data_IF_542733523136
#
_entry.id   IF_542733523136
#
_cell.length_a   1.000
_cell.length_b   1.000
_cell.length_c   1.000
_cell.angle_alpha   90.00
_cell.angle_beta   90.00
_cell.angle_gamma   90.00
#
_symmetry.space_group_name_H-M   'P 1'
#
loop_
_entity.id
_entity.type
_entity.pdbx_description
1 polymer ?
#
# COMPACT_ATOMS: atom_id res chain seq x y z
N UNK A 1 -12.46 -25.61 0.36
CA UNK A 1 -11.04 -26.04 0.80
C UNK A 1 -10.64 -27.21 0.83
N UNK A 2 -9.82 -28.04 0.15
CA UNK A 2 -9.40 -29.15 0.69
C UNK A 2 -8.18 -28.94 1.09
N UNK A 3 -7.60 -29.29 2.21
CA UNK A 3 -6.31 -29.03 2.57
C UNK A 3 -5.33 -30.44 1.95
N UNK A 4 -4.47 -29.91 1.44
CA UNK A 4 -3.54 -30.95 1.16
C UNK A 4 -2.70 -31.62 2.00
N UNK A 5 -2.97 -32.29 2.29
CA UNK A 5 -2.35 -33.37 3.73
C UNK A 5 -1.14 -34.03 3.20
N UNK A 6 -0.19 -33.79 3.54
CA UNK A 6 1.26 -34.55 2.94
C UNK A 6 1.86 -35.32 3.86
N UNK A 7 1.29 -35.89 5.18
CA UNK A 7 1.58 -36.69 6.06
C UNK A 7 1.45 -38.02 5.75
N UNK A 8 0.55 -38.07 4.38
CA UNK A 8 0.41 -39.97 4.17
C UNK A 8 1.21 -40.33 2.81
N UNK A 9 2.00 -39.15 2.53
CA UNK A 9 2.97 -39.50 1.60
C UNK A 9 4.63 -39.76 2.13
N UNK A 10 4.57 -38.99 3.00
CA UNK A 10 6.30 -38.83 3.67
C UNK A 10 6.26 -39.02 4.95
N UNK A 11 5.56 -39.91 5.72
CA UNK A 11 5.26 -40.41 7.30
C UNK A 11 5.49 -38.69 8.08
N UNK A 12 5.99 -39.42 9.79
CA UNK A 12 6.47 -38.20 10.86
C UNK A 12 7.57 -37.68 10.11
N UNK A 13 7.40 -36.73 9.87
CA UNK A 13 8.99 -35.74 9.56
C UNK A 13 9.12 -35.37 10.62
N UNK A 14 10.25 -35.39 11.65
CA UNK A 14 10.99 -35.10 12.79
C UNK A 14 12.64 -34.11 12.16
N UNK A 15 12.66 -33.38 13.39
CA UNK A 15 13.81 -33.05 13.27
C UNK A 15 13.76 -31.14 12.91
N UNK A 16 15.15 -30.75 13.48
CA UNK A 16 15.07 -29.13 13.10
C UNK A 16 15.19 -28.69 11.72
N UNK A 17 15.60 -29.36 11.20
CA UNK A 17 16.00 -29.69 9.76
C UNK A 17 15.74 -30.69 8.77
N UNK A 18 14.66 -30.50 7.85
CA UNK A 18 13.79 -31.72 7.48
C UNK A 18 13.53 -31.68 6.07
N UNK A 19 14.35 -32.69 5.60
CA UNK A 19 13.83 -32.07 3.66
C UNK A 19 13.09 -33.11 3.44
N UNK A 20 11.97 -32.69 2.44
CA UNK A 20 11.25 -33.83 1.64
C UNK A 20 11.09 -33.61 0.17
N UNK A 21 10.37 -34.14 -0.62
CA UNK A 21 10.91 -34.00 -2.05
C UNK A 21 9.52 -35.07 -2.33
N UNK A 22 8.40 -33.92 -2.99
CA UNK A 22 7.14 -34.42 -3.16
C UNK A 22 6.80 -33.76 -4.84
N UNK A 23 6.00 -34.18 -5.30
CA UNK A 23 5.60 -33.04 -6.79
C UNK A 23 4.59 -32.24 -6.12
N UNK A 24 4.99 -31.30 -5.47
CA UNK A 24 3.58 -29.96 -5.94
C UNK A 24 4.12 -29.61 -7.02
N UNK A 25 2.95 -28.83 -7.42
CA UNK A 25 2.30 -28.22 -8.18
C UNK A 25 2.33 -26.53 -7.77
N UNK A 26 3.92 -25.61 -7.62
CA UNK A 26 4.12 -25.11 -6.80
C UNK A 26 3.38 -23.74 -6.97
N UNK A 27 3.58 -23.70 -8.61
CA UNK A 27 3.05 -22.45 -8.97
C UNK A 27 1.29 -22.18 -8.74
N UNK A 28 0.73 -23.14 -8.12
CA UNK A 28 -0.80 -23.64 -7.69
C UNK A 28 -0.78 -23.13 -6.17
N UNK A 29 0.39 -22.86 -5.94
CA UNK A 29 0.34 -22.65 -3.81
C UNK A 29 0.68 -21.05 -3.64
N UNK A 30 1.51 -20.80 -4.33
CA UNK A 30 1.85 -19.60 -4.31
C UNK A 30 0.76 -18.53 -3.91
N UNK A 31 1.06 -17.67 -2.78
CA UNK A 31 0.10 -16.90 -2.52
C UNK A 31 -1.08 -17.20 -1.05
N UNK A 32 -0.93 -18.57 -1.33
CA UNK A 32 -1.43 -19.56 0.06
C UNK A 32 -0.98 -19.51 0.74
N UNK A 33 -1.45 -19.46 2.48
CA UNK A 33 -1.18 -19.56 3.57
C UNK A 33 -0.96 -20.81 3.58
N UNK A 34 0.53 -21.18 4.02
CA UNK A 34 0.56 -22.83 4.38
C UNK A 34 0.40 -22.57 6.19
N UNK A 35 -0.55 -23.38 6.15
CA UNK A 35 -0.83 -23.53 7.50
C UNK A 35 -0.46 -25.18 8.61
N UNK A 36 0.19 -25.27 9.76
CA UNK A 36 1.08 -25.59 10.31
C UNK A 36 -0.15 -25.96 11.79
N UNK A 37 -0.44 -27.25 12.11
CA UNK A 37 -1.55 -27.57 13.11
C UNK A 37 -1.22 -28.24 13.70
N UNK A 38 -0.65 -27.90 15.45
CA UNK A 38 -0.35 -29.10 16.24
C UNK A 38 -1.84 -30.00 16.31
N UNK A 39 -1.96 -31.49 16.31
CA UNK A 39 -2.89 -31.64 16.58
C UNK A 39 -2.74 -32.42 17.90
N UNK A 40 -1.91 -32.40 18.89
CA UNK A 40 -2.01 -32.63 20.49
C UNK A 40 -2.55 -31.57 21.12
N UNK A 41 -2.01 -30.36 20.98
CA UNK A 41 -2.09 -28.84 21.38
C UNK A 41 -3.75 -27.80 20.67
N UNK A 42 -4.03 -28.69 19.63
CA UNK A 42 -5.07 -27.64 18.72
C UNK A 42 -4.63 -26.66 18.21
N UNK A 43 -2.84 -26.01 18.72
CA UNK A 43 -2.29 -24.55 18.22
C UNK A 43 -2.64 -24.38 16.27
N UNK A 44 -2.77 -23.30 15.97
CA UNK A 44 -1.98 -23.27 14.48
C UNK A 44 -1.48 -22.26 14.34
N UNK A 45 -0.19 -22.09 13.89
CA UNK A 45 0.33 -21.52 13.12
C UNK A 45 0.37 -21.29 10.83
N UNK A 46 0.32 -19.70 11.31
CA UNK A 46 0.47 -19.82 9.71
C UNK A 46 1.32 -19.01 8.83
N UNK A 47 1.54 -19.51 8.13
CA UNK A 47 2.70 -18.24 7.16
C UNK A 47 2.19 -17.91 5.83
N UNK A 48 2.50 -17.17 4.84
CA UNK A 48 2.70 -16.95 3.76
C UNK A 48 3.41 -17.88 2.97
N UNK A 49 2.81 -18.96 1.95
CA UNK A 49 4.45 -18.86 0.94
C UNK A 49 4.14 -17.56 -0.03
N UNK A 50 5.74 -17.09 0.38
CA UNK A 50 6.04 -16.32 -0.59
C UNK A 50 6.93 -16.78 -1.30
N UNK A 51 7.10 -16.08 -2.93
CA UNK A 51 7.88 -16.15 -3.70
C UNK A 51 9.82 -16.18 -3.33
N UNK A 52 10.20 -16.61 -4.12
CA UNK A 52 11.56 -16.36 -3.93
C UNK A 52 12.30 -15.25 -4.88
N UNK A 53 13.00 -14.42 -3.94
CA UNK A 53 13.71 -12.90 -5.05
C UNK A 53 14.65 -13.28 -5.53
N UNK A 54 14.77 -12.67 -7.18
CA UNK A 54 13.39 -12.18 -7.56
C UNK A 54 12.39 -13.10 -8.03
N UNK A 55 10.93 -12.62 -8.01
CA UNK A 55 9.88 -13.37 -7.68
C UNK A 55 9.52 -13.78 -9.48
N UNK A 56 9.32 -15.04 -9.17
CA UNK A 56 9.00 -15.93 -10.69
C UNK A 56 7.55 -15.81 -11.11
N UNK A 57 6.94 -14.67 -10.85
CA UNK A 57 5.29 -14.53 -10.61
C UNK A 57 5.45 -13.02 -11.34
N UNK A 58 4.60 -12.95 -12.34
CA UNK A 58 4.23 -11.39 -12.88
C UNK A 58 3.10 -10.95 -12.10
N UNK A 59 2.89 -9.72 -11.48
CA UNK A 59 1.54 -9.55 -10.61
C UNK A 59 0.86 -8.37 -12.11
N UNK A 60 -0.29 -8.46 -12.48
CA UNK A 60 -0.92 -7.74 -13.09
C UNK A 60 -2.19 -7.00 -12.46
N UNK A 61 -2.75 -5.43 -12.29
CA UNK A 61 -3.68 -4.99 -11.71
C UNK A 61 -4.43 -4.25 -12.97
N UNK A 62 -5.94 -4.70 -12.54
CA UNK A 62 -6.92 -3.50 -12.91
C UNK A 62 -7.66 -2.70 -11.95
N UNK A 63 -7.65 -1.21 -11.84
CA UNK A 63 -7.92 -0.66 -10.85
C UNK A 63 -9.53 -0.14 -11.44
N UNK A 64 -9.96 -0.26 -10.13
CA UNK A 64 -11.70 0.67 -10.83
C UNK A 64 -12.18 1.11 -9.87
N UNK A 65 -12.43 2.55 -10.08
CA UNK A 65 -13.27 3.60 -10.15
C UNK A 65 -14.86 3.78 -10.18
N UNK A 66 -15.47 4.74 -9.46
CA UNK A 66 -17.26 5.05 -9.69
C UNK A 66 -17.49 4.06 -8.88
N UNK A 67 -18.65 3.33 -10.45
CA UNK A 67 -19.40 2.00 -9.97
C UNK A 67 -19.07 1.57 -9.12
N UNK A 68 -18.67 0.77 -9.68
CA UNK A 68 -17.39 -0.47 -8.20
C UNK A 68 -16.05 0.42 -8.55
N UNK A 69 -15.89 0.26 -7.21
CA UNK A 69 -14.43 0.46 -6.42
C UNK A 69 -13.02 -0.50 -6.11
N UNK A 70 -12.20 -0.38 -6.33
CA UNK A 70 -11.39 -1.55 -5.99
C UNK A 70 -9.87 -1.56 -6.77
N UNK A 71 -9.82 -3.05 -6.79
CA UNK A 71 -8.52 -3.65 -7.71
C UNK A 71 -8.64 -4.85 -7.77
N UNK A 72 -8.57 -5.22 -9.12
CA UNK A 72 -8.12 -6.70 -9.37
C UNK A 72 -6.88 -6.89 -9.63
N UNK A 73 -6.22 -8.31 -8.88
CA UNK A 73 -4.77 -8.64 -9.14
C UNK A 73 -4.93 -9.90 -10.02
N UNK A 74 -4.05 -10.15 -11.18
CA UNK A 74 -3.85 -11.42 -11.43
C UNK A 74 -2.53 -11.83 -11.22
N UNK A 75 -2.12 -12.92 -11.42
CA UNK A 75 -0.75 -13.00 -10.87
C UNK A 75 -0.17 -14.68 -11.36
N UNK A 76 0.58 -14.93 -12.48
CA UNK A 76 0.98 -15.55 -13.27
C UNK A 76 2.40 -16.38 -13.42
N UNK A 77 2.74 -17.60 -13.39
CA UNK A 77 4.24 -17.56 -13.26
C UNK A 77 4.76 -17.67 -14.59
N UNK A 78 5.90 -16.82 -14.90
CA UNK A 78 6.95 -16.50 -16.11
C UNK A 78 6.74 -18.00 -16.75
N UNK A 79 7.34 -19.18 -16.33
CA UNK A 79 7.80 -20.26 -16.96
C UNK A 79 6.31 -21.01 -17.71
N UNK A 80 5.07 -20.93 -16.98
CA UNK A 80 3.68 -21.35 -17.09
C UNK A 80 2.51 -20.50 -17.56
N UNK A 81 2.55 -19.21 -17.84
CA UNK A 81 1.84 -17.99 -17.61
C UNK A 81 0.22 -18.56 -17.95
N UNK A 82 0.10 -19.69 -19.03
CA UNK A 82 -1.48 -19.98 -19.25
C UNK A 82 -1.98 -21.33 -18.54
N UNK A 83 -1.03 -21.80 -17.61
CA UNK A 83 -0.98 -23.15 -16.82
C UNK A 83 -2.28 -22.63 -15.69
N UNK A 84 -2.07 -22.00 -15.08
CA UNK A 84 -2.88 -21.15 -13.44
C UNK A 84 -2.47 -19.97 -13.57
N UNK A 85 -3.64 -18.96 -13.16
CA UNK A 85 -3.32 -17.83 -13.04
C UNK A 85 -4.17 -17.38 -11.73
N UNK A 86 -3.01 -16.66 -10.60
CA UNK A 86 -4.16 -16.15 -9.17
C UNK A 86 -4.92 -15.39 -9.54
N UNK A 87 -6.00 -15.17 -9.11
CA UNK A 87 -6.72 -13.92 -9.35
C UNK A 87 -7.47 -13.42 -7.59
N UNK A 88 -6.74 -12.32 -7.46
CA UNK A 88 -7.64 -12.05 -6.21
C UNK A 88 -7.84 -10.65 -6.45
N UNK A 89 -9.37 -10.40 -5.94
CA UNK A 89 -10.21 -9.54 -6.28
C UNK A 89 -10.69 -8.85 -4.58
N UNK A 90 -10.17 -7.50 -5.16
CA UNK A 90 -11.02 -6.56 -3.53
C UNK A 90 -11.89 -5.38 -4.09
N UNK A 91 -13.02 -5.70 -4.46
CA UNK A 91 -13.92 -4.68 -4.86
C UNK A 91 -15.09 -4.41 -3.85
N UNK A 92 -15.63 -2.92 -3.77
CA UNK A 92 -16.91 -2.65 -3.59
C UNK A 92 -17.69 -1.60 -4.20
N UNK A 93 -19.60 -2.25 -4.01
CA UNK A 93 -20.21 -1.12 -4.87
C UNK A 93 -20.19 -0.41 -4.08
N UNK A 94 -20.39 1.17 -5.07
CA UNK A 94 -20.16 2.25 -4.70
C UNK A 94 -21.41 2.85 -5.02
N UNK A 95 -22.52 2.57 -6.20
CA UNK A 95 -23.74 3.07 -6.18
C UNK A 95 -24.85 2.28 -5.37
N UNK A 96 -25.50 3.29 -5.08
CA UNK A 96 -26.65 2.42 -4.47
C UNK A 96 -27.85 1.45 -4.77
N UNK A 97 -27.64 0.82 -5.98
CA UNK A 97 -27.89 -0.03 -7.13
C UNK A 97 -27.25 -0.99 -6.10
N UNK A 98 -25.92 -1.19 -6.06
CA UNK A 98 -25.28 -1.98 -6.01
C UNK A 98 -24.60 -2.43 -4.17
N UNK A 99 -25.95 -1.68 -3.31
CA UNK A 99 -25.68 -1.78 -1.63
C UNK A 99 -26.41 -2.89 -1.34
N UNK A 100 -27.05 -3.79 -2.29
CA UNK A 100 -27.49 -5.32 -2.09
C UNK A 100 -26.15 -6.23 -2.66
N UNK A 101 -26.01 -7.08 -2.11
CA UNK A 101 -25.16 -8.60 -2.24
C UNK A 101 -25.45 -8.00 -4.11
N UNK A 102 -24.67 -8.34 -5.26
CA UNK A 102 -24.46 -9.06 -6.14
C UNK A 102 -23.35 -9.86 -6.67
N UNK A 103 -23.86 -10.35 -7.73
CA UNK A 103 -22.79 -11.42 -8.23
C UNK A 103 -22.80 -10.91 -9.66
N UNK A 104 -21.25 -10.57 -10.30
CA UNK A 104 -21.58 -9.55 -11.28
C UNK A 104 -20.24 -10.77 -12.26
N UNK A 105 -19.94 -10.47 -13.42
CA UNK A 105 -19.69 -11.22 -14.46
C UNK A 105 -18.56 -10.03 -15.09
N UNK A 106 -17.41 -11.21 -15.63
CA UNK A 106 -16.26 -10.67 -16.08
C UNK A 106 -15.77 -11.01 -17.29
N UNK A 107 -15.10 -10.06 -18.12
CA UNK A 107 -14.11 -10.24 -19.45
C UNK A 107 -13.23 -9.88 -19.80
N UNK A 108 -11.98 -10.61 -20.47
CA UNK A 108 -11.20 -9.55 -20.84
C UNK A 108 -10.93 -9.11 -22.24
N UNK A 109 -10.72 -8.01 -22.80
CA UNK A 109 -10.72 -7.68 -23.82
C UNK A 109 -9.43 -7.19 -24.50
N UNK A 110 -8.84 -7.62 -25.24
CA UNK A 110 -7.22 -7.17 -26.32
C UNK A 110 -7.86 -6.06 -27.48
N UNK A 111 -7.60 -5.13 -27.00
CA UNK A 111 -7.69 -3.42 -27.96
C UNK A 111 -6.29 -2.95 -29.15
N UNK A 112 -6.17 -2.47 -29.62
CA UNK A 112 -5.31 -1.79 -29.88
C UNK A 112 -4.23 -0.62 -28.88
N UNK A 113 -2.98 -0.24 -29.13
CA UNK A 113 -2.44 0.46 -28.09
C UNK A 113 -3.13 1.57 -27.89
N UNK A 114 -3.60 1.90 -26.85
CA UNK A 114 -4.32 2.54 -26.48
C UNK A 114 -3.42 3.69 -24.88
N UNK A 115 -3.41 5.10 -24.78
CA UNK A 115 -2.87 5.55 -24.02
C UNK A 115 -3.30 5.67 -22.87
N UNK A 116 -2.99 5.54 -21.07
CA UNK A 116 -3.70 5.85 -20.36
C UNK A 116 -4.55 6.87 -20.02
N UNK A 117 -4.28 7.97 -20.84
CA UNK A 117 -5.55 9.41 -20.36
C UNK A 117 -6.71 8.57 -21.41
N UNK A 118 -6.79 7.98 -22.42
CA UNK A 118 -7.84 7.00 -23.25
C UNK A 118 -8.42 5.74 -21.91
N UNK A 119 -8.00 5.34 -21.52
CA UNK A 119 -7.81 4.47 -20.52
C UNK A 119 -8.60 4.87 -19.35
N UNK A 120 -8.24 6.29 -18.99
CA UNK A 120 -9.19 6.87 -18.04
C UNK A 120 -10.47 7.69 -18.25
N UNK A 121 -10.37 8.26 -19.72
CA UNK A 121 -11.93 8.40 -20.12
C UNK A 121 -12.26 7.19 -20.50
N UNK A 122 -12.43 6.15 -20.54
CA UNK A 122 -13.24 5.02 -20.50
C UNK A 122 -13.76 4.66 -19.30
N UNK A 123 -13.27 4.73 -18.41
CA UNK A 123 -13.54 4.69 -17.04
C UNK A 123 -14.72 6.14 -16.68
N UNK A 124 -14.24 6.75 -17.14
CA UNK A 124 -15.12 8.05 -16.78
C UNK A 124 -16.52 8.02 -17.33
N UNK A 125 -16.00 7.20 -18.55
CA UNK A 125 -17.91 7.24 -19.64
C UNK A 125 -18.24 6.40 -18.90
N UNK A 126 -18.33 5.93 -18.50
CA UNK A 126 -18.87 4.53 -17.65
C UNK A 126 -18.68 3.15 -18.70
N UNK A 127 -17.53 3.29 -19.67
CA UNK A 127 -17.14 2.44 -20.32
C UNK A 127 -18.28 2.59 -21.57
N UNK A 128 -19.00 3.28 -21.89
CA UNK A 128 -19.79 3.23 -22.93
C UNK A 128 -19.13 3.68 -24.38
N UNK A 129 -17.76 4.44 -24.04
CA UNK A 129 -16.89 4.58 -25.28
C UNK A 129 -15.99 3.13 -25.54
N UNK A 130 -16.33 2.20 -24.51
CA UNK A 130 -15.67 0.65 -25.41
C UNK A 130 -16.83 -0.22 -26.03
N UNK A 131 -18.07 0.20 -25.75
CA UNK A 131 -19.35 -0.17 -26.78
C UNK A 131 -19.17 0.65 -28.39
N UNK A 132 -19.21 -0.52 -29.26
CA UNK A 132 -20.09 -2.17 -29.21
C UNK A 132 -18.26 -2.21 -29.35
N UNK A 133 -18.50 -3.16 -28.86
CA UNK A 133 -16.85 -3.84 -28.39
C UNK A 133 -16.07 -4.16 -29.56
N UNK A 134 -15.10 -3.68 -30.28
CA UNK A 134 -14.66 -3.71 -31.20
C UNK A 134 -12.97 -4.56 -30.96
N UNK A 135 -13.32 -4.99 -29.79
CA UNK A 135 -11.82 -5.40 -29.08
C UNK A 135 -12.16 -7.23 -29.47
N UNK A 136 -11.12 -7.72 -29.59
CA UNK A 136 -11.02 -9.08 -29.46
C UNK A 136 -11.80 -9.75 -27.73
N UNK A 137 -12.28 -10.78 -27.66
CA UNK A 137 -12.70 -11.28 -26.39
C UNK A 137 -11.56 -12.35 -26.47
N UNK A 138 -11.18 -12.16 -25.40
CA UNK A 138 -9.52 -13.16 -25.08
C UNK A 138 -9.96 -14.18 -23.66
N UNK A 139 -10.92 -13.81 -23.54
CA UNK A 139 -11.36 -14.57 -21.79
C UNK A 139 -12.53 -14.21 -21.19
N UNK A 140 -13.56 -15.34 -21.42
CA UNK A 140 -14.31 -15.01 -20.15
C UNK A 140 -14.44 -15.39 -18.80
N UNK A 141 -14.43 -15.22 -17.69
CA UNK A 141 -14.48 -16.12 -16.81
C UNK A 141 -15.75 -16.22 -15.84
N UNK A 142 -16.21 -17.54 -16.08
CA UNK A 142 -17.52 -17.86 -15.44
C UNK A 142 -17.58 -17.95 -13.44
N UNK A 143 -16.83 -17.29 -12.92
CA UNK A 143 -16.48 -17.33 -11.95
C UNK A 143 -17.38 -15.57 -11.54
N UNK A 144 -17.80 -15.67 -10.72
CA UNK A 144 -18.62 -14.28 -10.20
C UNK A 144 -18.16 -13.22 -9.15
N UNK A 145 -17.86 -12.10 -9.46
CA UNK A 145 -17.59 -10.83 -8.92
C UNK A 145 -18.60 -10.93 -7.34
N UNK A 146 -18.84 -10.97 -6.33
CA UNK A 146 -19.33 -11.06 -5.26
C UNK A 146 -19.30 -9.40 -4.86
N UNK A 147 -20.12 -8.77 -5.09
CA UNK A 147 -19.88 -7.40 -4.50
C UNK A 147 -20.83 -7.30 -3.20
N UNK A 148 -20.22 -7.11 -2.36
CA UNK A 148 -20.90 -6.95 -1.08
C UNK A 148 -21.22 -5.12 -0.80
N UNK A 149 -22.55 -4.68 0.38
CA UNK A 149 -22.68 -3.32 0.81
C UNK A 149 -21.01 -3.31 1.17
N UNK A 150 -21.45 -2.08 1.81
CA UNK A 150 -20.26 -0.88 2.58
C UNK A 150 -19.52 -1.74 3.47
N UNK A 151 -20.04 -2.47 4.55
CA UNK A 151 -19.34 -3.89 5.74
C UNK A 151 -18.36 -4.17 5.30
N UNK A 152 -18.68 -4.98 4.52
CA UNK A 152 -17.51 -6.38 3.74
C UNK A 152 -16.72 -6.44 3.08
N UNK A 153 -15.56 -6.26 3.80
CA UNK A 153 -14.12 -5.97 2.97
C UNK A 153 -14.09 -7.53 2.46
N UNK A 154 -14.24 -8.42 1.86
CA UNK A 154 -13.92 -9.68 0.96
C UNK A 154 -13.29 -9.59 0.16
N UNK A 155 -12.13 -9.71 0.48
CA UNK A 155 -11.09 -10.13 -0.57
C UNK A 155 -11.59 -11.74 -1.07
N UNK A 156 -11.61 -11.91 -1.98
CA UNK A 156 -11.53 -13.13 -2.84
C UNK A 156 -10.49 -13.33 -3.47
N UNK A 157 -10.24 -14.96 -3.21
CA UNK A 157 -9.34 -15.54 -4.04
C UNK A 157 -9.58 -16.52 -5.05
N UNK A 158 -9.31 -16.95 -6.58
CA UNK A 158 -9.71 -17.98 -7.06
C UNK A 158 -8.14 -17.84 -8.27
N UNK A 159 -8.77 -19.33 -8.46
CA UNK A 159 -7.59 -19.82 -9.77
C UNK A 159 -7.92 -20.00 -11.16
N UNK A 160 -7.50 -19.11 -12.20
CA UNK A 160 -8.34 -19.45 -13.42
C UNK A 160 -7.03 -20.24 -14.54
N UNK A 161 -8.23 -21.36 -14.81
CA UNK A 161 -6.99 -22.51 -15.21
C UNK A 161 -7.24 -21.55 -17.23
N UNK A 162 -6.08 -21.39 -17.93
CA UNK A 162 -5.96 -21.38 -19.88
C UNK A 162 -6.43 -19.50 -19.79
N UNK A 163 -5.95 -19.24 -18.53
CA UNK A 163 -6.12 -17.49 -19.40
C UNK A 163 -5.06 -16.77 -20.16
N UNK A 164 -4.85 -16.65 -21.05
CA UNK A 164 -3.45 -16.00 -22.36
C UNK A 164 -2.49 -15.85 -20.98
N UNK A 165 -1.63 -15.46 -21.70
CA UNK A 165 -0.11 -14.92 -20.90
C UNK A 165 -0.47 -13.10 -21.55
N UNK A 166 -0.82 -12.55 -20.14
CA UNK A 166 -1.11 -11.31 -20.18
C UNK A 166 0.24 -10.43 -20.00
N UNK A 167 1.67 -10.94 -20.45
CA UNK A 167 2.73 -10.29 -21.09
C UNK A 167 2.61 -10.55 -22.65
N UNK A 168 2.16 -11.44 -23.23
CA UNK A 168 2.09 -11.48 -24.78
C UNK A 168 1.19 -10.68 -25.01
N UNK A 169 -0.32 -10.34 -24.45
CA UNK A 169 -1.35 -9.52 -24.82
C UNK A 169 -1.45 -7.96 -24.79
N UNK A 170 -0.56 -7.62 -23.22
CA UNK A 170 -0.33 -6.42 -23.32
C UNK A 170 0.68 -6.01 -23.96
N UNK A 171 1.85 -6.51 -24.73
CA UNK A 171 2.85 -6.04 -25.48
C UNK A 171 2.20 -5.92 -26.66
N UNK A 172 1.30 -6.62 -27.37
CA UNK A 172 0.27 -6.29 -29.04
C UNK A 172 -0.78 -5.44 -28.41
N UNK A 173 -0.63 -4.98 -27.52
CA UNK A 173 -2.01 -3.96 -27.38
C UNK A 173 -2.87 -3.65 -25.78
N UNK A 174 -3.83 -2.94 -25.76
CA UNK A 174 -4.25 -2.63 -24.26
C UNK A 174 -5.37 -3.90 -24.36
N UNK A 175 -5.46 -4.26 -23.21
CA UNK A 175 -6.15 -5.16 -22.23
C UNK A 175 -7.02 -4.35 -20.82
N UNK A 176 -8.47 -4.86 -21.20
CA UNK A 176 -9.06 -4.47 -20.32
C UNK A 176 -9.87 -5.46 -19.43
N UNK A 177 -10.36 -5.68 -18.47
CA UNK A 177 -11.32 -6.14 -17.71
C UNK A 177 -12.41 -4.90 -17.87
N UNK A 178 -13.29 -5.95 -18.17
CA UNK A 178 -15.10 -5.73 -18.20
C UNK A 178 -15.86 -6.33 -17.61
N UNK A 179 -16.46 -5.54 -16.48
CA UNK A 179 -17.63 -6.19 -15.56
C UNK A 179 -18.42 -5.78 -15.90
N UNK A 180 -19.77 -6.97 -16.18
CA UNK A 180 -20.89 -7.19 -16.57
C UNK A 180 -22.28 -7.73 -15.29
N UNK A 181 -23.04 -6.75 -15.06
CA UNK A 181 -24.34 -6.85 -14.95
C UNK A 181 -25.91 -7.41 -15.86
N UNK A 182 -25.97 -8.50 -15.98
CA UNK A 182 -26.80 -9.65 -17.34
C UNK A 182 -25.56 -8.83 -18.32
N UNK A 183 -26.24 -8.47 -19.15
CA UNK A 183 -25.51 -7.51 -20.27
C UNK A 183 -25.05 -6.13 -20.61
N UNK A 184 -25.23 -5.58 -19.32
CA UNK A 184 -25.14 -4.44 -19.17
C UNK A 184 -23.92 -4.26 -18.93
N UNK A 185 -23.09 -3.45 -19.08
CA UNK A 185 -21.68 -2.98 -18.75
C UNK A 185 -21.73 -1.92 -17.53
N UNK A 186 -21.07 -2.72 -16.27
CA UNK A 186 -20.94 -1.66 -15.10
C UNK A 186 -19.42 -0.45 -15.01
N UNK A 187 -18.56 -1.39 -15.41
CA UNK A 187 -17.41 -0.74 -15.18
C UNK A 187 -16.41 -1.81 -16.00
N UNK A 188 -15.02 -0.71 -16.48
CA UNK A 188 -14.06 -1.77 -16.87
C UNK A 188 -12.66 -1.07 -16.79
N UNK A 189 -11.40 -1.86 -17.30
CA UNK A 189 -10.40 -1.24 -16.19
C UNK A 189 -9.24 -1.89 -16.89
N UNK A 190 -8.62 -0.72 -17.26
CA UNK A 190 -6.73 -1.21 -18.30
C UNK A 190 -6.07 -2.27 -17.05
N UNK A 191 -5.75 -3.44 -17.53
CA UNK A 191 -5.01 -4.59 -17.30
C UNK A 191 -3.64 -3.87 -17.27
N UNK A 192 -2.64 -3.32 -16.03
CA UNK A 192 -1.42 -3.39 -16.38
C UNK A 192 -0.39 -3.94 -15.20
N UNK A 193 0.88 -3.82 -15.64
CA UNK A 193 1.65 -4.43 -14.67
C UNK A 193 2.29 -3.31 -14.15
N UNK A 194 2.54 -3.14 -12.71
CA UNK A 194 2.72 -2.50 -12.05
C UNK A 194 3.98 -2.36 -11.81
N UNK A 195 4.50 -1.07 -11.87
CA UNK A 195 5.87 -0.71 -11.97
C UNK A 195 6.55 -1.22 -10.51
N UNK A 196 7.75 -2.12 -10.25
CA UNK A 196 8.68 -2.00 -9.19
C UNK A 196 9.16 -0.49 -8.54
N UNK A 197 8.61 -0.51 -7.13
CA UNK A 197 9.22 0.17 -6.22
C UNK A 197 9.95 0.24 -5.48
N UNK A 198 11.25 0.97 -5.76
CA UNK A 198 12.52 1.27 -4.42
C UNK A 198 12.01 2.85 -4.10
N UNK A 199 12.67 2.55 -2.74
CA UNK A 199 12.78 3.76 -1.72
C UNK A 199 14.26 3.36 -1.35
N UNK A 200 15.03 4.62 -0.77
CA UNK A 200 15.94 4.80 -0.22
C UNK A 200 16.30 5.90 1.00
N UNK A 201 17.32 5.28 2.07
CA UNK A 201 17.32 6.31 3.17
C UNK A 201 18.59 6.55 3.23
N UNK A 202 18.55 7.39 2.99
CA UNK A 202 20.51 8.01 3.40
C UNK A 202 20.91 8.52 4.34
N UNK A 203 21.70 8.15 5.29
CA UNK A 203 22.12 8.43 6.59
C UNK A 203 23.24 9.34 6.17
N UNK A 204 23.57 10.90 6.32
CA UNK A 204 24.74 11.36 6.48
C UNK A 204 24.93 11.10 7.93
N UNK A 205 26.53 11.07 7.81
CA UNK A 205 27.26 11.42 9.40
C UNK A 205 26.54 12.68 10.16
N UNK A 206 25.41 12.22 10.89
CA UNK A 206 25.10 12.97 12.16
C UNK A 206 26.19 13.65 12.82
N UNK A 207 27.13 14.73 12.15
CA UNK A 207 27.85 15.49 12.84
C UNK A 207 27.61 17.14 13.33
N UNK A 208 26.75 17.09 14.49
CA UNK A 208 26.46 18.41 14.93
C UNK A 208 24.67 18.76 15.32
N UNK A 209 24.63 18.91 16.85
CA UNK A 209 23.85 19.99 17.58
C UNK A 209 23.73 19.35 18.87
N UNK A 210 24.74 19.80 19.78
CA UNK A 210 24.90 20.12 21.24
C UNK A 210 24.61 19.12 22.15
N UNK A 211 25.29 18.15 22.29
CA UNK A 211 26.68 18.66 23.40
C UNK A 211 28.10 18.54 23.31
N UNK A 212 28.61 19.01 23.26
CA UNK A 212 29.93 18.90 23.16
C UNK A 212 30.78 17.91 24.37
N UNK A 213 30.99 16.61 23.51
CA UNK A 213 31.53 15.23 23.99
C UNK A 213 30.78 14.14 23.58
N UNK A 214 29.59 14.35 22.60
CA UNK A 214 28.91 13.09 21.88
C UNK A 214 29.78 12.09 20.93
N UNK A 215 30.38 11.52 21.51
CA UNK A 215 31.11 10.54 20.35
C UNK A 215 30.40 9.40 19.04
N UNK A 216 28.89 9.99 19.28
CA UNK A 216 28.46 8.71 18.56
C UNK A 216 27.36 9.52 17.33
N UNK A 217 27.06 8.69 16.05
CA UNK A 217 26.41 8.91 15.28
C UNK A 217 26.47 8.02 14.02
N UNK A 218 25.16 7.70 13.57
CA UNK A 218 24.97 7.01 11.75
C UNK A 218 25.39 7.64 10.98
N UNK A 219 25.35 7.19 9.66
CA UNK A 219 25.88 7.16 8.57
C UNK A 219 25.71 5.70 7.96
N UNK A 220 25.30 5.85 6.15
CA UNK A 220 25.13 4.73 5.66
C UNK A 220 23.77 5.29 4.76
N UNK A 221 22.97 3.80 4.22
CA UNK A 221 21.86 3.75 3.48
C UNK A 221 20.75 2.39 4.45
N UNK A 222 19.69 2.45 3.85
CA UNK A 222 18.60 1.75 4.23
C UNK A 222 18.02 1.86 3.01
N UNK A 223 17.56 0.61 2.19
CA UNK A 223 16.99 0.66 0.91
C UNK A 223 15.99 -0.04 0.93
N UNK A 224 14.80 -0.35 0.30
CA UNK A 224 13.48 -0.90 0.29
C UNK A 224 13.37 -0.86 -1.24
N UNK A 225 12.93 -2.14 -1.25
CA UNK A 225 12.94 -3.02 -2.89
C UNK A 225 11.15 -3.72 -2.82
N UNK A 226 9.97 -3.68 -3.81
CA UNK A 226 9.22 -3.93 -3.87
C UNK A 226 8.47 -3.98 -5.59
N UNK A 227 8.83 -5.76 -5.43
CA UNK A 227 8.16 -6.00 -6.84
C UNK A 227 7.25 -5.87 -7.47
N UNK A 228 6.15 -6.21 -6.87
CA UNK A 228 4.41 -5.63 -6.34
C UNK A 228 3.49 -5.09 -5.36
N UNK A 229 2.43 -4.59 -5.35
CA UNK A 229 1.56 -5.35 -3.98
C UNK A 229 1.42 -6.47 -3.32
N UNK A 230 1.93 -7.27 -4.10
CA UNK A 230 1.81 -8.45 -3.33
C UNK A 230 2.77 -8.85 -3.08
N UNK A 231 3.99 -8.97 -3.63
CA UNK A 231 5.22 -9.68 -3.18
C UNK A 231 5.66 -8.60 -1.67
N UNK A 232 6.47 -9.74 -0.72
CA UNK A 232 6.72 -9.33 0.33
C UNK A 232 8.22 -7.90 -0.12
N UNK A 233 8.76 -7.01 1.00
CA UNK A 233 9.34 -5.68 0.75
C UNK A 233 10.71 -6.63 1.14
N UNK A 234 12.08 -5.93 -0.05
CA UNK A 234 12.92 -6.57 0.54
C UNK A 234 13.99 -5.29 0.78
N UNK A 235 14.42 -5.19 1.84
CA UNK A 235 15.11 -4.82 2.94
C UNK A 235 16.38 -4.65 2.32
N UNK A 236 16.89 -3.65 2.04
CA UNK A 236 18.66 -3.88 2.05
C UNK A 236 19.39 -2.61 3.00
N UNK A 237 19.96 -3.03 4.09
CA UNK A 237 20.71 -2.20 5.08
C UNK A 237 21.89 -1.73 5.01
N UNK A 238 22.75 -1.11 4.95
CA UNK A 238 23.92 -0.71 5.28
C UNK A 238 25.14 -0.07 6.46
N UNK A 239 24.55 0.26 7.28
CA UNK A 239 24.72 1.14 8.21
C UNK A 239 26.10 0.78 9.00
N UNK A 240 26.65 2.11 9.31
CA UNK A 240 27.97 2.18 10.18
C UNK A 240 27.44 3.17 10.95
N UNK A 241 28.48 2.59 12.60
CA UNK A 241 27.24 3.31 13.91
C UNK A 241 28.97 3.80 14.52
N UNK A 242 28.58 4.92 14.85
CA UNK A 242 30.29 5.22 15.66
C UNK A 242 29.77 5.79 17.50
N UNK A 243 30.31 5.38 18.16
CA UNK A 243 30.24 5.55 19.60
C UNK A 243 29.36 4.74 20.44
N UNK A 244 29.51 3.24 19.50
CA UNK A 244 28.52 2.39 20.38
C UNK A 244 27.17 1.93 21.42
N UNK A 245 26.61 2.91 21.07
CA UNK A 245 25.33 3.17 21.79
C UNK A 245 23.74 3.33 20.93
N UNK A 246 23.89 2.80 19.34
CA UNK A 246 22.85 2.30 18.74
C UNK A 246 21.93 1.29 19.36
N UNK A 247 20.89 1.25 19.86
CA UNK A 247 19.92 0.30 20.28
C UNK A 247 19.13 -0.21 18.92
N UNK A 248 17.54 0.98 19.22
CA UNK A 248 16.64 0.49 18.19
C UNK A 248 17.32 1.47 16.81
N UNK A 249 16.21 0.51 15.85
CA UNK A 249 16.14 1.15 15.01
C UNK A 249 14.81 1.09 14.09
N UNK A 250 13.84 1.76 12.97
CA UNK A 250 12.93 1.51 11.96
C UNK A 250 12.39 2.59 11.82
N UNK A 251 11.53 2.35 11.54
CA UNK A 251 10.43 3.32 10.57
C UNK A 251 9.51 3.85 11.11
N UNK A 252 9.56 5.44 11.49
CA UNK A 252 9.25 6.19 12.55
C UNK A 252 7.68 6.29 11.75
N UNK A 253 6.41 6.92 12.07
CA UNK A 253 5.24 7.61 12.12
C UNK A 253 5.44 8.49 11.00
N UNK A 254 6.40 9.44 11.45
CA UNK A 254 6.44 11.25 10.80
C UNK A 254 7.66 10.96 9.93
N UNK A 255 8.12 12.10 9.04
CA UNK A 255 9.48 12.25 8.26
C UNK A 255 9.82 12.67 9.23
N UNK A 256 11.60 12.82 8.84
CA UNK A 256 12.36 14.10 9.79
C UNK A 256 11.70 15.30 10.08
N UNK A 257 11.21 15.86 8.78
CA UNK A 257 10.70 17.34 9.31
C UNK A 257 11.58 18.50 8.46
N UNK A 258 12.52 18.58 8.96
CA UNK A 258 13.61 19.08 7.60
C UNK A 258 14.60 17.89 7.54
N UNK A 259 15.26 17.62 6.52
CA UNK A 259 16.30 16.46 5.88
C UNK A 259 17.12 15.67 6.76
N UNK A 260 17.41 16.74 7.81
CA UNK A 260 18.78 16.76 8.55
C UNK A 260 18.31 16.68 10.22
N UNK A 261 17.32 17.01 10.34
CA UNK A 261 17.13 17.61 11.77
C UNK A 261 16.64 16.91 12.97
N UNK A 262 15.65 15.97 12.46
CA UNK A 262 15.12 15.11 13.50
C UNK A 262 14.28 15.45 13.92
N UNK A 263 13.84 16.36 13.91
CA UNK A 263 12.84 17.14 15.10
C UNK A 263 11.31 16.78 14.96
N UNK A 264 11.38 16.61 13.42
CA UNK A 264 9.85 16.11 13.71
C UNK A 264 9.52 14.27 13.79
N UNK A 265 9.71 13.33 14.07
CA UNK A 265 10.06 12.41 14.96
C UNK A 265 9.15 12.01 15.58
N UNK A 266 8.06 11.27 15.72
CA UNK A 266 7.33 10.93 16.56
C UNK A 266 8.00 10.09 17.69
N UNK A 267 8.90 9.56 17.40
CA UNK A 267 9.77 8.34 18.30
C UNK A 267 8.90 7.41 18.58
N UNK A 268 7.78 6.75 17.57
CA UNK A 268 7.26 5.67 18.00
C UNK A 268 7.53 5.39 16.61
N UNK A 269 7.29 3.58 16.48
CA UNK A 269 7.91 2.90 15.09
C UNK A 269 6.17 3.22 13.99
N UNK A 270 6.47 2.78 13.01
CA UNK A 270 4.76 2.94 12.02
C UNK A 270 4.71 1.62 12.52
N UNK A 271 2.96 2.10 12.50
CA UNK A 271 2.07 0.47 12.88
C UNK A 271 0.75 1.26 12.65
N UNK A 272 0.44 0.11 11.17
CA UNK A 272 -1.04 0.28 10.71
C UNK A 272 -1.89 -0.60 10.85
N UNK A 273 -1.51 -1.48 11.79
CA UNK A 273 -2.01 -3.52 11.79
C UNK A 273 -2.91 -3.15 13.06
N UNK A 274 -2.91 -2.63 14.27
CA UNK A 274 -3.22 -2.65 15.04
C UNK A 274 -2.45 -3.62 16.46
N UNK A 275 -1.47 -3.38 16.50
CA UNK A 275 -0.61 -4.72 16.99
C UNK A 275 -0.31 -4.26 18.47
N UNK A 276 -0.74 -5.16 19.32
CA UNK A 276 -0.50 -4.46 20.75
C UNK A 276 0.55 -4.17 21.39
N UNK A 277 0.69 -3.40 21.82
CA UNK A 277 2.44 -2.75 21.54
C UNK A 277 2.90 -3.63 23.44
N UNK A 278 1.37 -3.91 24.09
CA UNK A 278 2.11 -4.64 25.54
C UNK A 278 2.09 -6.11 25.34
N UNK A 279 2.11 -6.83 24.24
CA UNK A 279 2.51 -8.14 24.00
C UNK A 279 3.06 -8.33 22.69
N UNK A 280 3.73 -7.37 22.23
CA UNK A 280 4.83 -7.29 21.57
C UNK A 280 6.47 -8.02 22.03
N UNK A 281 6.69 -9.18 21.31
CA UNK A 281 7.65 -10.00 22.08
C UNK A 281 8.75 -9.45 22.31
N UNK A 282 10.14 -9.98 23.00
CA UNK A 282 10.98 -9.60 23.19
C UNK A 282 12.03 -9.73 21.43
N UNK A 283 12.80 -8.64 20.95
CA UNK A 283 13.39 -8.66 19.21
C UNK A 283 13.69 -10.38 19.31
N UNK A 284 13.47 -10.66 17.87
CA UNK A 284 13.71 -11.66 17.48
C UNK A 284 13.12 -13.29 18.17
N UNK A 285 11.91 -12.95 18.83
CA UNK A 285 11.23 -14.04 19.63
C UNK A 285 9.87 -14.10 18.63
N UNK A 286 9.31 -13.10 17.96
CA UNK A 286 8.16 -13.25 17.86
C UNK A 286 8.27 -13.87 16.22
N UNK A 287 6.85 -13.65 15.20
CA UNK A 287 6.46 -13.70 13.83
C UNK A 287 6.63 -11.92 13.87
N UNK A 288 6.84 -11.79 12.47
CA UNK A 288 7.09 -10.33 12.02
C UNK A 288 5.96 -9.61 12.50
N UNK A 289 4.82 -9.94 12.30
CA UNK A 289 3.10 -9.59 12.35
C UNK A 289 3.44 -8.80 14.10
N UNK A 290 4.09 -9.82 14.81
CA UNK A 290 3.66 -9.61 16.35
C UNK A 290 4.35 -8.01 16.19
N UNK A 291 5.05 -7.30 16.08
CA UNK A 291 5.77 -5.91 15.95
C UNK A 291 5.03 -5.27 14.88
N UNK A 292 5.35 -3.69 15.51
CA UNK A 292 4.57 -2.83 15.04
C UNK A 292 5.72 -2.91 12.83
N UNK A 293 4.94 -2.67 11.97
CA UNK A 293 5.28 -2.42 11.07
C UNK A 293 6.84 -1.83 10.77
N UNK A 294 6.87 -1.04 11.44
CA UNK A 294 8.55 -0.20 10.91
C UNK A 294 9.15 -0.72 12.35
N UNK A 295 8.42 -1.22 13.35
CA UNK A 295 9.78 -1.72 14.01
C UNK A 295 11.16 -3.07 13.46
N UNK A 296 11.95 -2.43 12.70
CA UNK A 296 13.03 -3.17 11.98
C UNK A 296 13.84 -3.95 13.39
N UNK A 297 14.31 -3.12 14.34
CA UNK A 297 14.81 -3.76 15.92
C UNK A 297 14.18 -4.94 16.09
N UNK A 298 12.61 -5.10 16.64
CA UNK A 298 11.97 -5.69 17.25
C UNK A 298 12.07 -6.89 15.94
N UNK A 299 11.94 -7.44 14.71
CA UNK A 299 11.79 -8.28 13.88
C UNK A 299 13.27 -8.85 13.62
N UNK A 300 14.06 -7.97 13.71
CA UNK A 300 15.28 -8.00 12.89
C UNK A 300 16.76 -8.47 14.20
N UNK A 301 16.39 -8.18 15.46
CA UNK A 301 17.58 -7.74 16.20
C UNK A 301 18.02 -6.16 16.09
N UNK A 302 18.27 -5.76 17.37
CA UNK A 302 19.19 -4.52 17.48
C UNK A 302 20.27 -4.01 17.14
N UNK A 303 20.93 -3.00 17.17
CA UNK A 303 21.98 -2.42 16.42
C UNK A 303 23.34 -2.47 18.03
N UNK A 304 22.76 -2.73 18.52
CA UNK A 304 23.38 -2.82 20.20
C UNK A 304 24.98 -3.39 20.18
N UNK A 305 25.85 -3.32 19.97
CA UNK A 305 27.36 -3.71 19.96
C UNK A 305 27.80 -3.60 18.72
N UNK A 306 27.01 -3.21 17.80
CA UNK A 306 27.76 -3.14 16.06
C UNK A 306 27.72 -2.25 15.87
N UNK A 307 29.16 -1.90 15.19
CA UNK A 307 29.96 -0.74 14.51
C UNK A 307 29.41 -0.51 12.92
N UNK A 308 29.50 -1.95 12.33
CA UNK A 308 28.81 -2.23 11.13
C UNK A 308 27.70 -2.74 11.16
N UNK A 309 26.69 -2.60 10.10
CA UNK A 309 25.23 -3.39 10.32
C UNK A 309 24.82 -3.59 9.01
N UNK A 310 25.35 -4.60 8.03
CA UNK A 310 24.79 -5.55 6.69
C UNK A 310 24.30 -6.23 6.68
N UNK A 311 22.82 -5.90 6.27
CA UNK A 311 22.18 -7.42 6.11
C UNK A 311 21.04 -6.75 4.53
N UNK A 312 20.31 -8.11 4.33
CA UNK A 312 19.27 -8.65 3.47
C UNK A 312 18.14 -9.23 3.85
N UNK A 313 17.25 -8.59 3.87
CA UNK A 313 16.04 -8.68 4.82
C UNK A 313 14.60 -8.87 4.06
N UNK A 314 13.55 -9.60 4.32
CA UNK A 314 12.28 -9.62 3.56
C UNK A 314 11.48 -9.26 4.83
N UNK A 315 10.32 -8.54 4.35
CA UNK A 315 9.34 -7.93 5.45
C UNK A 315 7.75 -7.96 4.97
N UNK A 316 7.25 -9.47 4.76
CA UNK A 316 5.57 -8.96 4.04
C UNK A 316 4.70 -7.65 5.10
N UNK A 317 4.93 -7.14 6.06
CA UNK A 317 4.57 -6.50 6.80
C UNK A 317 4.98 -4.80 6.91
N UNK A 318 5.62 -4.48 5.79
CA UNK A 318 6.32 -3.50 5.08
C UNK A 318 5.57 -3.42 3.65
N UNK A 319 5.21 -2.09 3.15
CA UNK A 319 4.56 -1.76 2.00
C UNK A 319 4.98 -0.65 1.37
N UNK A 320 5.67 -0.69 0.24
CA UNK A 320 6.04 0.31 -0.77
C UNK A 320 4.72 1.28 -1.44
N UNK A 321 3.71 0.50 -1.56
CA UNK A 321 1.85 0.49 -2.46
C UNK A 321 0.78 0.76 -1.56
N UNK A 322 0.03 1.48 -2.18
CA UNK A 322 -1.59 1.35 -1.18
C UNK A 322 -1.44 2.53 -0.06
N UNK A 323 -2.53 2.80 0.86
CA UNK A 323 -2.30 3.21 1.94
C UNK A 323 -1.41 3.25 3.27
N UNK A 324 -1.36 2.27 3.15
CA UNK A 324 -0.28 1.68 4.34
C UNK A 324 1.31 2.03 3.90
N UNK A 325 1.66 2.67 3.00
CA UNK A 325 3.23 2.80 2.37
C UNK A 325 3.99 3.56 3.49
N UNK A 326 5.12 2.78 3.69
CA UNK A 326 6.08 3.61 4.45
C UNK A 326 7.04 4.63 3.37
N UNK A 327 6.73 4.89 2.33
CA UNK A 327 6.91 5.88 1.46
C UNK A 327 6.83 7.39 2.05
N UNK A 328 8.00 8.20 2.16
CA UNK A 328 8.10 9.38 3.01
C UNK A 328 8.19 9.80 4.23
N UNK A 329 8.42 8.37 5.20
CA UNK A 329 8.34 8.01 6.47
C UNK A 329 10.04 7.83 6.60
N UNK A 330 10.19 8.54 7.72
CA UNK A 330 11.83 8.17 8.14
C UNK A 330 12.19 7.39 8.71
N UNK A 331 13.32 6.34 8.24
CA UNK A 331 14.16 6.03 9.36
C UNK A 331 14.72 6.65 10.05
N UNK A 332 14.43 6.28 11.42
CA UNK A 332 15.21 7.02 12.89
C UNK A 332 16.24 5.26 13.51
N UNK A 333 17.55 5.75 13.85
CA UNK A 333 18.04 4.79 14.92
C UNK A 333 18.27 6.02 15.76
N UNK A 334 18.00 5.24 17.43
CA UNK A 334 17.65 5.05 18.81
C UNK A 334 18.79 4.87 19.51
N UNK A 335 19.41 5.48 20.52
CA UNK A 335 19.80 4.97 21.71
C UNK A 335 19.37 4.65 22.37
N UNK A 336 19.71 3.67 23.68
CA UNK A 336 18.95 2.78 25.14
C UNK A 336 18.11 3.48 25.49
N UNK A 337 18.24 5.09 25.45
CA UNK A 337 17.74 6.17 26.23
C UNK A 337 16.63 6.73 24.91
N UNK A 338 16.14 6.12 23.93
CA UNK A 338 15.26 6.76 22.82
C UNK A 338 15.85 7.86 22.17
N UNK A 339 16.92 8.32 22.36
CA UNK A 339 17.45 9.85 21.78
C UNK A 339 17.98 9.15 20.74
N UNK A 340 17.96 10.46 19.35
CA UNK A 340 17.64 10.07 17.96
C UNK A 340 19.54 10.26 17.70
N UNK A 341 20.10 9.06 17.62
CA UNK A 341 21.32 8.93 17.05
C UNK A 341 21.55 9.64 15.30
N UNK A 342 20.66 9.47 14.58
CA UNK A 342 20.69 9.27 13.13
C UNK A 342 18.53 8.99 12.24
N UNK A 343 18.57 9.90 11.77
CA UNK A 343 17.37 9.51 10.94
C UNK A 343 17.57 10.46 9.50
N UNK A 344 16.77 9.63 8.29
CA UNK A 344 16.51 10.08 7.00
C UNK A 344 15.48 9.82 6.25
N UNK A 345 14.72 10.05 5.63
CA UNK A 345 13.18 10.00 5.19
C UNK A 345 13.90 9.02 3.91
N UNK A 346 12.63 8.29 3.80
CA UNK A 346 12.36 7.09 2.77
C UNK A 346 12.01 7.96 1.41
N UNK A 347 12.95 8.03 0.40
CA UNK A 347 12.78 8.76 -0.56
C UNK A 347 12.44 7.64 -1.67
N UNK A 348 11.26 7.99 -2.46
CA UNK A 348 11.05 7.02 -3.72
C UNK A 348 11.86 7.86 -4.95
N UNK A 349 12.93 6.50 -5.43
CA UNK A 349 13.44 6.90 -6.89
C UNK A 349 12.53 6.73 -7.86
N UNK A 350 13.21 7.78 -9.13
CA UNK A 350 12.35 8.02 -10.04
C UNK A 350 11.75 9.28 -10.27
N UNK A 351 11.11 9.85 -11.16
CA UNK A 351 10.82 11.08 -11.55
C UNK A 351 9.84 11.47 -10.78
N UNK A 352 9.39 11.96 -10.19
CA UNK A 352 8.06 12.51 -9.25
C UNK A 352 7.27 13.91 -10.31
N UNK A 353 6.17 13.73 -10.09
CA UNK A 353 5.44 15.25 -10.25
C UNK A 353 5.13 15.70 -8.80
N UNK A 354 5.26 16.82 -8.75
CA UNK A 354 4.72 17.07 -7.26
C UNK A 354 3.74 18.46 -7.71
N UNK A 355 2.75 18.72 -6.50
CA UNK A 355 1.95 19.49 -6.04
C UNK A 355 2.51 20.12 -5.16
N UNK A 356 2.09 21.60 -4.31
CA UNK A 356 2.39 22.28 -3.02
C UNK A 356 1.04 23.16 -2.89
N UNK A 357 0.77 23.50 -1.88
CA UNK A 357 -0.48 24.63 -1.33
C UNK A 357 0.00 24.99 0.25
N UNK A 358 -0.06 26.27 0.02
CA UNK A 358 0.89 26.83 1.03
C UNK A 358 -0.45 27.78 1.94
N UNK A 359 -0.28 27.76 3.03
CA UNK A 359 -1.15 28.16 3.85
C UNK A 359 -0.71 29.89 5.10
N UNK A 360 -1.22 30.67 5.17
CA UNK A 360 -0.18 31.61 5.43
C UNK A 360 -1.57 32.96 6.14
N UNK A 361 -2.98 31.87 6.58
CA UNK A 361 -4.10 32.73 7.59
C UNK A 361 -3.51 32.13 9.65
N UNK A 362 -5.12 31.94 9.75
CA UNK A 362 -4.55 31.38 11.56
C UNK A 362 -4.09 30.00 11.43
N UNK A 363 -4.63 29.23 10.34
CA UNK A 363 -4.02 28.13 9.71
C UNK A 363 -2.40 28.11 9.08
N UNK A 364 -1.34 28.15 8.95
CA UNK A 364 -0.09 28.13 8.30
C UNK A 364 0.68 27.10 7.98
N UNK A 365 1.65 26.91 6.92
CA UNK A 365 2.21 25.78 6.40
C UNK A 365 2.05 25.30 5.42
N UNK A 366 2.25 24.29 4.88
CA UNK A 366 2.80 23.47 3.59
C UNK A 366 2.10 22.44 3.40
N UNK A 367 0.91 22.28 2.54
CA UNK A 367 0.76 20.52 2.18
C UNK A 367 1.14 20.45 0.44
N UNK A 368 2.12 19.10 0.55
CA UNK A 368 2.44 18.43 -0.86
C UNK A 368 1.94 17.04 -0.99
N UNK A 369 1.52 17.75 -2.51
CA UNK A 369 1.28 16.07 -3.07
C UNK A 369 2.63 15.74 -4.09
N UNK A 370 2.40 14.47 -3.96
CA UNK A 370 3.82 13.80 -4.63
C UNK A 370 3.43 12.59 -5.49
N UNK A 371 3.48 12.30 -6.77
CA UNK A 371 2.74 11.09 -7.37
C UNK A 371 4.22 10.45 -8.76
N UNK A 372 4.50 9.21 -8.61
CA UNK A 372 5.36 8.91 -9.19
C UNK A 372 4.64 9.38 -11.16
N UNK A 373 5.56 10.27 -11.81
CA UNK A 373 5.58 10.49 -13.23
C UNK A 373 5.47 9.46 -14.11
N UNK A 374 5.43 8.18 -14.28
CA UNK A 374 5.48 7.16 -14.95
C UNK A 374 4.15 6.49 -15.56
N UNK A 375 3.21 6.91 -14.47
CA UNK A 375 1.33 6.56 -14.27
C UNK A 375 0.61 7.15 -13.76
N UNK A 376 -0.40 7.90 -14.34
CA UNK A 376 -1.73 8.51 -14.05
C UNK A 376 -2.33 7.86 -13.18
N UNK A 377 -2.36 6.41 -12.91
CA UNK A 377 -2.76 5.66 -11.39
C UNK A 377 -2.27 5.19 -10.61
N UNK A 378 -0.52 5.94 -10.50
CA UNK A 378 0.36 5.88 -9.57
C UNK A 378 -0.40 6.54 -8.41
N UNK A 379 -0.10 5.73 -6.44
CA UNK A 379 -0.03 6.51 -5.43
C UNK A 379 0.22 7.48 -5.63
N UNK A 380 -0.66 8.65 -4.77
CA UNK A 380 -0.17 10.32 -4.19
C UNK A 380 0.17 9.90 -3.19
N UNK A 381 1.43 10.35 -2.79
CA UNK A 381 2.18 10.67 -1.13
C UNK A 381 1.69 12.25 -0.93
N UNK A 382 1.09 12.00 0.18
CA UNK A 382 0.86 13.66 1.23
C UNK A 382 1.32 13.84 2.21
N UNK A 383 2.44 14.84 2.19
CA UNK A 383 3.10 15.48 3.04
C UNK A 383 2.51 16.73 3.54
N UNK A 384 1.82 16.98 5.13
CA UNK A 384 1.74 17.72 5.64
C UNK A 384 2.29 18.69 6.82
N UNK A 385 2.44 19.92 6.49
CA UNK A 385 3.47 20.33 7.59
C UNK A 385 2.42 22.04 8.08
N UNK A 386 1.59 21.77 8.83
CA UNK A 386 0.43 23.04 9.02
C UNK A 386 0.91 22.62 10.53
N UNK A 387 0.75 23.98 11.18
CA UNK A 387 0.61 24.74 12.39
C UNK A 387 -0.75 26.09 12.70
N UNK A 388 -0.96 25.92 13.74
CA UNK A 388 -2.10 26.98 14.08
C UNK A 388 -1.09 27.99 15.03
N UNK A 389 -0.94 29.16 14.37
CA UNK A 389 -0.10 30.12 14.33
C UNK A 389 -1.25 31.13 15.17
N UNK A 390 -2.15 31.16 15.90
CA UNK A 390 -2.99 32.15 16.90
C UNK A 390 -3.21 31.45 18.17
N UNK A 391 -3.32 30.42 18.17
CA UNK A 391 -3.83 29.83 19.73
C UNK A 391 -3.20 27.92 19.71
N UNK A 392 -4.20 27.41 20.70
CA UNK A 392 -3.89 26.07 20.71
C UNK A 392 -3.91 24.95 19.89
N UNK A 393 -4.04 24.05 20.25
CA UNK A 393 -3.68 22.43 19.11
C UNK A 393 -5.62 22.82 18.92
N UNK A 394 -5.87 22.58 17.54
CA UNK A 394 -7.25 22.12 16.71
C UNK A 394 -7.63 20.99 16.29
N UNK A 395 -8.50 20.35 16.15
CA UNK A 395 -8.69 18.78 15.55
C UNK A 395 -10.28 19.08 14.39
N UNK A 396 -10.44 18.14 13.98
CA UNK A 396 -11.35 17.76 13.15
C UNK A 396 -11.77 18.67 12.11
N UNK A 397 -10.61 19.14 11.54
CA UNK A 397 -10.51 19.59 10.33
C UNK A 397 -10.44 18.82 8.92
N UNK A 398 -11.88 19.63 8.06
CA UNK A 398 -11.88 19.15 6.57
C UNK A 398 -10.79 19.26 6.13
N UNK A 399 -10.50 18.93 4.83
CA UNK A 399 -9.63 19.08 3.80
C UNK A 399 -9.98 18.54 2.93
N UNK A 400 -10.19 18.96 1.59
CA UNK A 400 -10.84 18.37 0.26
C UNK A 400 -10.50 19.52 -1.00
N UNK A 401 -9.77 18.62 -2.31
CA UNK A 401 -9.54 19.35 -3.25
C UNK A 401 -11.03 20.11 -4.00
N UNK A 402 -11.03 21.14 -4.84
CA UNK A 402 -12.34 21.48 -5.24
C UNK A 402 -12.23 22.02 -6.26
N UNK A 403 -13.57 21.67 -7.16
CA UNK A 403 -13.08 21.98 -8.75
C UNK A 403 -12.98 23.22 -9.24
N UNK A 404 -12.67 24.04 -8.93
CA UNK A 404 -12.34 25.87 -9.03
C UNK A 404 -11.56 26.36 -8.51
N UNK A 405 -10.41 26.66 -9.44
CA UNK A 405 -9.35 27.30 -8.47
C UNK A 405 -9.85 28.77 -7.52
N UNK A 406 -8.91 28.61 -6.51
CA UNK A 406 -8.87 29.52 -4.99
C UNK A 406 -8.41 31.06 -5.75
N UNK A 407 -9.27 31.66 -6.49
CA UNK A 407 -9.10 33.53 -6.66
C UNK A 407 -8.14 33.71 -5.24
N UNK A 408 -6.91 34.58 -6.19
CA UNK A 408 -5.83 35.33 -5.02
C UNK A 408 -6.31 35.49 -3.89
N UNK A 409 -6.14 34.89 -2.78
CA UNK A 409 -6.45 35.31 -1.48
C UNK A 409 -7.32 34.12 -0.51
N UNK A 410 -7.60 34.42 0.75
CA UNK A 410 -8.37 33.24 1.67
C UNK A 410 -9.63 33.10 1.80
N UNK A 411 -10.04 33.65 0.48
CA UNK A 411 -11.68 33.60 0.10
C UNK A 411 -12.08 32.48 -0.76
N UNK A 412 -12.80 31.02 0.01
CA UNK A 412 -12.89 30.33 -0.85
C UNK A 412 -14.07 30.01 -1.02
N UNK A 413 -15.07 30.98 -0.89
CA UNK A 413 -16.70 31.15 -1.31
C UNK A 413 -16.86 30.91 -2.80
N UNK A 414 -15.88 30.73 -3.78
CA UNK A 414 -16.74 30.38 -5.16
C UNK A 414 -15.38 29.17 -5.63
N UNK A 415 -15.07 27.75 -4.86
CA UNK A 415 -14.31 26.66 -5.15
C UNK A 415 -15.16 25.87 -5.37
N UNK A 416 -16.47 25.74 -5.37
CA UNK A 416 -17.65 24.15 -5.61
C UNK A 416 -17.64 23.76 -5.00
N UNK A 417 -17.82 22.66 -5.68
CA UNK A 417 -18.01 21.18 -4.89
C UNK A 417 -16.74 20.46 -4.95
N UNK A 418 -16.60 19.56 -4.28
CA UNK A 418 -15.34 18.68 -4.24
C UNK A 418 -14.72 18.40 -5.75
N UNK A 419 -14.12 17.96 -6.03
CA UNK A 419 -13.63 17.70 -7.15
C UNK A 419 -13.70 15.81 -7.49
N UNK A 420 -14.76 15.84 -8.53
CA UNK A 420 -14.89 14.72 -8.60
C UNK A 420 -15.33 14.27 -9.98
N UNK A 421 -14.09 13.66 -11.18
CA UNK A 421 -14.23 13.53 -12.53
C UNK A 421 -14.82 12.44 -12.47
N UNK A 422 -15.61 11.38 -12.03
CA UNK A 422 -16.02 10.51 -11.94
C UNK A 422 -17.28 10.39 -11.74
N UNK A 423 -18.06 11.72 -10.92
CA UNK A 423 -19.29 11.87 -11.01
C UNK A 423 -19.62 10.33 -9.65
N UNK A 424 -18.84 10.27 -8.74
CA UNK A 424 -19.62 9.25 -8.09
C UNK A 424 -20.78 9.63 -7.32
N UNK A 425 -21.61 8.97 -7.41
CA UNK A 425 -22.86 9.51 -6.89
C UNK A 425 -23.15 8.38 -4.99
N UNK A 426 -22.64 9.05 -4.43
CA UNK A 426 -22.60 8.56 -2.85
C UNK A 426 -24.07 8.82 -2.45
N UNK A 427 -24.73 8.10 -1.66
CA UNK A 427 -25.85 8.00 -0.79
C UNK A 427 -25.89 9.18 -0.39
N UNK A 428 -26.81 10.32 0.22
CA UNK A 428 -26.93 11.32 0.63
C UNK A 428 -26.20 11.61 2.07
N UNK A 429 -26.39 10.50 2.50
CA UNK A 429 -25.63 9.64 4.49
C UNK A 429 -24.35 9.45 4.55
N UNK A 430 -23.56 9.45 3.01
CA UNK A 430 -22.09 9.68 3.07
C UNK A 430 -21.55 10.67 2.87
N UNK A 431 -22.05 11.83 2.40
CA UNK A 431 -21.76 12.94 1.96
C UNK A 431 -22.28 13.78 3.67
N UNK A 432 -23.03 13.93 4.13
CA UNK A 432 -23.02 14.34 5.84
C UNK A 432 -21.73 13.64 6.48
N UNK A 433 -20.98 14.51 7.10
CA UNK A 433 -19.76 14.13 7.93
C UNK A 433 -20.40 13.38 9.46
N UNK A 434 -21.68 12.66 9.67
CA UNK A 434 -21.80 11.82 10.64
C UNK A 434 -21.30 10.31 10.41
N UNK A 435 -21.17 10.17 9.61
CA UNK A 435 -20.53 8.72 8.97
C UNK A 435 -19.44 8.35 9.01
N UNK A 436 -18.46 9.15 9.42
CA UNK A 436 -16.59 9.27 9.32
C UNK A 436 -16.45 7.52 9.60
N UNK A 437 -16.64 6.51 10.13
CA UNK A 437 -16.65 5.68 10.76
C UNK A 437 -16.57 4.77 9.60
N UNK A 438 -17.74 4.78 8.64
CA UNK A 438 -18.01 3.98 7.48
C UNK A 438 -17.02 4.16 6.67
N UNK A 439 -16.54 5.52 6.41
CA UNK A 439 -16.07 5.89 5.23
C UNK A 439 -14.55 5.76 4.74
N UNK A 440 -13.82 5.61 6.53
CA UNK A 440 -12.35 5.20 6.71
C UNK A 440 -11.71 3.24 5.77
N UNK A 441 -13.12 2.67 6.31
CA UNK A 441 -13.37 1.61 6.15
C UNK A 441 -13.96 1.02 4.79
N UNK A 442 -13.63 2.02 3.67
CA UNK A 442 -14.25 2.05 2.07
C UNK A 442 -12.74 1.96 1.61
N UNK A 443 -12.61 1.82 0.39
CA UNK A 443 -11.32 2.01 -0.77
C UNK A 443 -11.26 3.24 -0.96
N UNK A 444 -10.13 4.13 -0.88
CA UNK A 444 -10.70 5.13 -1.36
C UNK A 444 -10.80 5.32 -3.16
N UNK A 445 -10.76 4.49 -3.72
CA UNK A 445 -11.24 4.85 -5.09
C UNK A 445 -13.09 4.68 -5.05
N UNK A 446 -13.37 4.59 -4.05
CA UNK A 446 -14.89 4.96 -3.91
C UNK A 446 -15.49 5.74 -3.11
N UNK A 447 -14.32 6.65 -2.79
CA UNK A 447 -14.90 7.98 -2.49
C UNK A 447 -14.24 9.40 -4.04
N UNK A 448 -15.29 10.39 -4.05
CA UNK A 448 -14.88 11.93 -5.09
C UNK A 448 -12.72 12.11 -4.71
N UNK A 449 -12.68 12.44 -5.82
CA UNK A 449 -11.27 12.58 -5.96
C UNK A 449 -10.84 13.61 -5.05
N UNK A 450 -11.81 14.46 -4.54
CA UNK A 450 -11.09 15.46 -4.00
C UNK A 450 -11.50 15.60 -2.61
N UNK A 451 -12.09 14.46 -2.23
CA UNK A 451 -12.45 14.25 -0.78
C UNK A 451 -11.51 13.31 0.21
N UNK A 452 -10.72 14.15 -0.01
CA UNK A 452 -9.27 13.81 1.69
C UNK A 452 -10.01 13.30 2.20
N UNK A 453 -10.23 14.17 3.18
CA UNK A 453 -10.97 13.62 4.59
C UNK A 453 -11.33 12.30 4.54
N UNK A 454 -12.35 11.59 3.98
CA UNK A 454 -13.17 10.64 4.01
C UNK A 454 -11.95 9.84 3.48
N UNK A 455 -11.12 9.49 2.92
CA UNK A 455 -9.78 9.17 2.25
C UNK A 455 -9.21 9.22 3.28
N UNK A 456 -8.10 9.58 4.12
CA UNK A 456 -7.33 10.19 5.08
C UNK A 456 -7.62 10.23 6.32
N UNK A 457 -9.09 10.73 6.98
CA UNK A 457 -9.40 11.47 8.09
C UNK A 457 -9.19 12.74 8.34
N UNK A 458 -9.62 12.99 9.42
CA UNK A 458 -9.61 14.67 9.52
C UNK A 458 -8.58 15.15 9.95
N UNK A 459 -7.92 16.42 10.43
CA UNK A 459 -6.51 16.47 10.75
C UNK A 459 -6.90 17.01 12.09
N UNK A 460 -5.95 16.65 12.86
CA UNK A 460 -5.08 17.59 14.18
C UNK A 460 -4.23 18.56 13.53
N UNK A 461 -4.43 20.15 13.98
CA UNK A 461 -3.00 20.62 13.62
C UNK A 461 -2.94 21.54 15.54
N UNK A 462 -1.61 21.11 15.32
CA UNK A 462 -0.84 21.53 16.97
C UNK A 462 -0.63 22.80 16.49
N UNK A 463 -0.84 23.64 17.80
CA UNK A 463 -0.34 24.99 18.30
C UNK A 463 0.92 25.24 17.47
N UNK A 464 1.36 26.47 18.49
CA UNK A 464 3.05 26.97 17.69
C UNK A 464 3.48 26.04 19.25
N UNK A 465 4.61 25.10 19.16
CA UNK A 465 6.00 24.64 19.78
C UNK A 465 5.77 25.78 20.97
N UNK A 466 4.75 25.77 22.27
CA UNK A 466 5.69 26.14 23.45
C UNK A 466 7.40 25.37 23.71
N UNK A 467 8.41 26.04 23.52
CA UNK A 467 9.44 25.95 23.82
C UNK A 467 10.18 25.08 24.92
#
# INVERSE_FOLDING_TARGET
MRLLDLSNEHGLLEGESVVSVGRLELWRLLDRPLVLKSLLTLRVVCAALTPATPSPATTYTARFVAALAGTMFFRQVELQPAAVTGVRINMVGVSPRMASPLTLKWRLFARKHESEGDSLQHMRDGCSSLAPFPGTLVHEALQPIPIHGHEARHTRHYQLERLPDLNALTRKGTVYVVVYDGEWVVACSRVTRPRPRRASSIFKSYVGGVRRGGNGGVAGIVELYQVSPLDPVKLTINLTVSGGDAAAFGIDNFASGDRFSCTGLSRRFYEPWGVDLDLTPVPRQGTKDLYPAGDLSGKFGTLQGLSVAVATLVDPTITLFGRHSVLGRAVAVYDPEWRVLGCADLVAEGRQVRASAYFTGNISGELRLAQSADSLFSDTSVYMRLHHSGGPDTAGHLWHVHERDAKRGNDCTFVGDHFDPFAINLDDRAQDSGVIMAALSLPHAALQVGDLSGKHGHLAIPGPWTA
#
